data_IF_145635907478
#
_entry.id   IF_145635907478
#
_cell.length_a   1.000
_cell.length_b   1.000
_cell.length_c   1.000
_cell.angle_alpha   90.00
_cell.angle_beta   90.00
_cell.angle_gamma   90.00
#
_symmetry.space_group_name_H-M   'P 1'
#
loop_
_entity.id
_entity.type
_entity.pdbx_description
1 polymer ?
#
# COMPACT_ATOMS: atom_id res chain seq x y z
N UNK A 1 -29.70 -23.89 -8.77
CA UNK A 1 -30.93 -22.91 -8.58
C UNK A 1 -30.28 -21.74 -9.18
N UNK A 2 -30.73 -20.88 -10.15
CA UNK A 2 -30.19 -20.11 -11.13
C UNK A 2 -30.51 -18.94 -10.40
N UNK A 3 -29.71 -18.05 -9.45
CA UNK A 3 -30.20 -16.61 -9.04
C UNK A 3 -30.81 -15.87 -10.37
N UNK A 4 -32.06 -15.52 -11.10
CA UNK A 4 -32.24 -14.45 -11.80
C UNK A 4 -31.86 -12.56 -11.28
N UNK A 5 -30.80 -12.20 -12.03
CA UNK A 5 -30.66 -10.92 -11.81
C UNK A 5 -31.94 -10.06 -12.27
N UNK A 6 -32.12 -9.39 -11.10
CA UNK A 6 -33.32 -8.14 -11.27
C UNK A 6 -32.33 -6.73 -12.58
N UNK A 7 -32.78 -6.98 -13.87
CA UNK A 7 -32.17 -5.82 -14.76
C UNK A 7 -32.63 -4.19 -14.65
N UNK A 8 -33.24 -4.22 -13.83
CA UNK A 8 -34.10 -2.77 -12.88
C UNK A 8 -33.21 -1.85 -12.28
N UNK A 9 -32.00 -2.80 -11.52
CA UNK A 9 -30.97 -2.55 -10.28
C UNK A 9 -29.80 -1.79 -11.13
N UNK A 10 -29.90 -2.88 -12.26
CA UNK A 10 -28.31 -2.18 -13.25
C UNK A 10 -28.64 -1.31 -14.08
N UNK A 11 -29.71 -0.92 -14.51
CA UNK A 11 -30.03 0.27 -15.52
C UNK A 11 -30.06 1.47 -14.29
N UNK A 12 -30.74 1.47 -13.42
CA UNK A 12 -30.87 2.24 -12.42
C UNK A 12 -28.89 3.41 -11.99
N UNK A 13 -28.16 2.28 -11.87
CA UNK A 13 -26.97 2.54 -11.55
C UNK A 13 -26.17 3.41 -12.81
N UNK A 14 -26.37 2.76 -14.45
CA UNK A 14 -26.26 3.30 -15.60
C UNK A 14 -26.67 4.72 -15.66
N UNK A 15 -27.86 5.24 -15.35
CA UNK A 15 -28.29 6.64 -15.59
C UNK A 15 -27.91 7.39 -14.11
N UNK A 16 -27.55 7.24 -13.46
CA UNK A 16 -26.39 7.76 -11.99
C UNK A 16 -25.72 8.14 -12.59
N UNK A 17 -24.66 7.29 -13.25
CA UNK A 17 -23.45 7.40 -14.10
C UNK A 17 -23.25 8.20 -15.19
N UNK A 18 -24.35 8.26 -16.07
CA UNK A 18 -24.34 9.14 -16.81
C UNK A 18 -24.51 10.63 -16.65
N UNK A 19 -25.29 11.00 -15.73
CA UNK A 19 -25.17 12.13 -15.34
C UNK A 19 -24.47 13.02 -14.90
N UNK A 20 -23.38 11.93 -14.35
CA UNK A 20 -22.00 12.91 -13.37
C UNK A 20 -21.03 13.04 -14.63
N UNK A 21 -20.92 12.74 -15.92
CA UNK A 21 -19.75 12.29 -16.49
C UNK A 21 -20.61 13.50 -17.87
N UNK A 22 -21.58 14.62 -18.09
CA UNK A 22 -21.91 15.50 -18.46
C UNK A 22 -21.73 16.99 -17.97
N UNK A 23 -21.17 16.78 -16.96
CA UNK A 23 -21.22 18.43 -16.16
C UNK A 23 -19.65 18.90 -16.26
N UNK A 24 -18.55 18.30 -17.10
CA UNK A 24 -17.04 17.93 -16.81
C UNK A 24 -16.98 18.85 -18.49
N UNK A 25 -17.63 19.38 -19.38
CA UNK A 25 -16.68 19.99 -20.61
C UNK A 25 -17.18 21.08 -20.67
N UNK A 26 -15.99 22.12 -20.14
CA UNK A 26 -15.66 23.19 -20.25
C UNK A 26 -14.65 23.76 -21.20
N UNK A 27 -14.90 23.93 -22.26
CA UNK A 27 -13.86 24.36 -23.46
C UNK A 27 -12.90 26.04 -22.81
N UNK A 28 -11.62 25.48 -23.50
CA UNK A 28 -10.88 26.77 -22.74
C UNK A 28 -10.74 28.03 -24.23
N UNK A 29 -11.34 28.97 -23.78
CA UNK A 29 -11.08 30.53 -24.52
C UNK A 29 -9.77 31.15 -24.31
N UNK A 30 -8.93 31.30 -25.36
CA UNK A 30 -7.60 32.20 -25.50
C UNK A 30 -8.07 33.16 -25.88
N UNK A 31 -7.28 33.96 -24.75
CA UNK A 31 -7.51 35.98 -24.96
C UNK A 31 -5.58 36.44 -24.58
N UNK A 32 -5.16 36.79 -25.62
CA UNK A 32 -3.48 37.67 -25.06
C UNK A 32 -4.22 38.80 -25.13
N UNK A 33 -3.72 39.89 -24.23
CA UNK A 33 -2.60 41.05 -24.24
C UNK A 33 -1.86 41.60 -23.26
N UNK A 34 -0.78 41.93 -23.69
CA UNK A 34 0.11 42.97 -23.26
C UNK A 34 -0.33 44.06 -22.31
N UNK A 35 0.35 44.67 -21.18
CA UNK A 35 0.33 45.69 -20.36
C UNK A 35 0.68 45.71 -19.02
N UNK A 36 1.93 46.54 -19.04
CA UNK A 36 2.64 47.04 -18.32
C UNK A 36 1.79 47.72 -17.07
N UNK A 37 2.32 47.83 -15.65
CA UNK A 37 2.59 49.08 -15.10
C UNK A 37 2.44 48.70 -13.58
N UNK A 38 3.13 49.49 -12.74
CA UNK A 38 2.64 50.03 -10.95
C UNK A 38 1.84 49.43 -9.85
N UNK A 39 2.91 49.42 -8.62
CA UNK A 39 2.21 49.07 -7.56
C UNK A 39 1.33 49.78 -6.82
N UNK A 40 0.14 49.04 -6.28
CA UNK A 40 -0.73 49.61 -5.13
C UNK A 40 -0.77 48.56 -4.27
N UNK A 41 -0.44 48.49 -2.71
CA UNK A 41 -0.94 47.66 -1.54
C UNK A 41 -3.05 47.75 -1.54
N UNK A 42 -3.36 46.87 -1.57
CA UNK A 42 -4.72 46.94 -1.19
C UNK A 42 -5.23 45.72 -0.88
N UNK A 43 -6.18 45.59 0.51
CA UNK A 43 -6.71 44.54 1.22
C UNK A 43 -7.31 43.20 0.49
N UNK A 44 -7.00 42.17 0.32
CA UNK A 44 -7.51 41.13 0.04
C UNK A 44 -8.78 40.76 0.65
N UNK A 45 -9.90 41.01 0.30
CA UNK A 45 -11.05 40.17 0.80
C UNK A 45 -11.49 38.85 0.47
N UNK A 46 -11.26 37.97 1.44
CA UNK A 46 -11.41 36.38 1.19
C UNK A 46 -12.91 35.99 0.49
N UNK A 47 -12.83 36.10 -0.69
CA UNK A 47 -13.72 35.00 -1.48
C UNK A 47 -13.42 34.54 -3.32
N UNK A 48 -12.36 33.85 -2.99
CA UNK A 48 -12.21 32.77 -4.14
C UNK A 48 -12.33 31.73 -3.75
N UNK A 49 -13.53 30.61 -4.34
CA UNK A 49 -13.58 29.12 -4.50
C UNK A 49 -12.65 28.80 -5.52
N UNK A 50 -11.41 29.02 -4.92
CA UNK A 50 -10.78 28.41 -5.93
C UNK A 50 -10.02 26.84 -6.31
N UNK A 51 -10.37 26.51 -6.92
CA UNK A 51 -9.90 24.77 -6.62
C UNK A 51 -8.00 24.75 -6.40
N UNK A 52 -8.45 24.83 -5.17
CA UNK A 52 -7.08 24.58 -4.26
C UNK A 52 -6.46 22.70 -4.66
N UNK A 53 -5.50 22.99 -5.93
CA UNK A 53 -4.94 21.34 -5.98
C UNK A 53 -4.35 21.12 -4.82
N UNK A 54 -4.97 20.25 -4.35
CA UNK A 54 -4.37 19.42 -2.97
C UNK A 54 -3.35 18.37 -3.87
N UNK A 55 -1.70 19.01 -3.61
CA UNK A 55 -0.83 18.31 -3.53
C UNK A 55 -0.54 16.91 -2.58
N UNK A 56 -0.51 16.09 -2.80
CA UNK A 56 -0.07 15.26 -1.95
C UNK A 56 0.96 14.88 -1.51
N UNK A 57 1.29 14.76 -0.42
CA UNK A 57 2.70 14.77 -0.08
C UNK A 57 3.73 13.57 -0.80
N UNK A 58 4.75 14.02 -0.93
CA UNK A 58 6.00 12.65 -1.69
C UNK A 58 5.92 11.58 -0.80
N UNK A 59 5.71 11.18 -0.25
CA UNK A 59 5.78 9.91 1.04
C UNK A 59 4.40 9.14 0.58
N UNK A 60 3.77 9.28 -0.21
CA UNK A 60 2.49 8.61 -0.25
C UNK A 60 2.51 7.57 -1.14
N UNK A 61 3.87 7.81 -1.99
CA UNK A 61 3.77 6.64 -3.30
C UNK A 61 4.69 5.65 -2.43
N UNK A 62 5.22 5.49 -1.29
CA UNK A 62 5.54 4.79 -0.35
C UNK A 62 4.66 4.02 0.75
N UNK A 63 3.58 4.79 1.10
CA UNK A 63 2.86 4.31 2.20
C UNK A 63 1.62 3.59 1.01
N UNK A 64 1.22 4.06 0.26
CA UNK A 64 -0.16 3.48 -0.57
C UNK A 64 0.53 2.80 -2.64
N UNK A 65 1.70 2.08 -2.52
CA UNK A 65 1.77 1.86 -3.53
C UNK A 65 0.97 1.69 -4.67
N UNK A 66 0.08 0.66 -3.95
CA UNK A 66 -0.87 0.12 -4.45
C UNK A 66 -1.75 0.62 -5.99
N UNK A 67 -1.95 1.98 -5.13
CA UNK A 67 -2.73 3.08 -6.05
C UNK A 67 -2.13 2.95 -7.29
N UNK A 68 -0.56 3.05 -7.44
CA UNK A 68 -0.14 3.24 -8.68
C UNK A 68 -0.37 2.03 -9.69
N UNK A 69 -0.76 2.00 -10.91
CA UNK A 69 -0.48 0.93 -11.93
C UNK A 69 0.12 0.27 -12.34
N UNK A 70 0.42 -0.70 -12.89
CA UNK A 70 1.45 -1.78 -13.49
C UNK A 70 2.00 -0.68 -14.36
N UNK A 71 3.14 -0.57 -14.13
CA UNK A 71 4.56 -0.15 -15.24
C UNK A 71 4.55 -0.93 -16.73
N UNK A 72 3.92 -1.78 -16.84
CA UNK A 72 4.21 -2.81 -17.96
C UNK A 72 2.81 -2.07 -18.91
N UNK A 73 3.55 -0.91 -20.16
CA UNK A 73 2.48 -0.47 -20.81
C UNK A 73 1.39 -1.85 -21.35
N UNK A 74 1.91 -2.95 -21.58
CA UNK A 74 1.19 -3.91 -22.37
C UNK A 74 -0.48 -4.26 -21.71
N UNK A 75 -0.31 -3.97 -20.10
CA UNK A 75 -1.13 -4.24 -18.88
C UNK A 75 -1.97 -2.98 -18.56
N UNK A 76 -1.57 -1.79 -19.11
CA UNK A 76 -2.37 -0.99 -18.90
C UNK A 76 -3.38 -0.52 -19.25
N UNK A 77 -4.46 -0.02 -18.74
CA UNK A 77 -5.71 0.25 -19.07
C UNK A 77 -6.58 1.45 -18.29
N UNK A 78 -6.49 2.54 -18.51
CA UNK A 78 -6.85 3.67 -17.94
C UNK A 78 -7.92 3.84 -17.43
N UNK A 79 -9.17 3.26 -18.49
CA UNK A 79 -10.44 3.02 -17.35
C UNK A 79 -10.56 1.68 -16.07
N UNK A 80 -10.12 0.71 -16.37
CA UNK A 80 -9.82 -0.06 -15.89
C UNK A 80 -8.93 0.41 -14.33
N UNK A 81 -7.93 0.80 -14.26
CA UNK A 81 -7.22 1.74 -12.90
C UNK A 81 -7.80 2.20 -12.87
N UNK A 82 -8.93 3.17 -13.27
CA UNK A 82 -9.70 4.64 -13.13
C UNK A 82 -11.22 3.47 -11.71
N UNK A 83 -11.80 2.63 -12.09
CA UNK A 83 -12.65 1.53 -11.99
C UNK A 83 -12.14 1.03 -10.36
N UNK A 84 -10.83 0.51 -10.31
CA UNK A 84 -10.26 -0.24 -9.73
C UNK A 84 -9.82 1.10 -8.01
N UNK A 85 -9.45 2.11 -8.70
CA UNK A 85 -9.31 2.58 -7.88
C UNK A 85 -10.39 3.21 -6.83
N UNK A 86 -11.05 3.70 -7.72
CA UNK A 86 -12.85 3.77 -6.98
C UNK A 86 -13.34 2.63 -6.33
N UNK A 87 -12.97 1.43 -6.90
CA UNK A 87 -13.56 0.20 -5.89
C UNK A 87 -12.87 0.14 -4.44
N UNK A 88 -10.92 0.43 -5.07
CA UNK A 88 -10.47 0.67 -3.91
C UNK A 88 -10.53 1.16 -2.45
N UNK A 89 -11.22 3.11 -2.79
CA UNK A 89 -11.29 3.56 -2.10
C UNK A 89 -13.03 3.34 -0.91
N UNK A 90 -13.78 3.04 -2.14
CA UNK A 90 -15.02 2.61 -1.63
C UNK A 90 -14.80 1.32 -0.64
N UNK A 91 -13.91 0.00 -0.72
CA UNK A 91 -13.29 -0.50 0.29
C UNK A 91 -12.96 0.04 1.62
N UNK A 92 -11.91 0.81 1.02
CA UNK A 92 -11.05 1.40 2.60
C UNK A 92 -12.63 2.29 3.15
N UNK A 93 -13.45 2.83 2.82
CA UNK A 93 -14.64 3.29 3.45
C UNK A 93 -14.92 2.26 4.50
N UNK A 94 -15.21 0.94 4.31
CA UNK A 94 -15.74 0.05 5.22
C UNK A 94 -14.79 -0.37 6.38
N UNK A 95 -13.61 -1.01 5.25
CA UNK A 95 -12.32 -1.70 6.21
C UNK A 95 -11.37 -0.40 6.29
N UNK A 96 -10.92 -0.19 7.67
CA UNK A 96 -9.30 0.63 7.65
C UNK A 96 -8.60 -0.29 7.31
N UNK A 97 -7.62 0.07 6.62
CA UNK A 97 -6.28 -0.01 5.87
C UNK A 97 -5.60 0.98 6.48
N UNK A 98 -4.58 0.72 7.45
CA UNK A 98 -4.12 1.48 8.46
C UNK A 98 -2.37 1.26 7.19
N UNK A 99 -1.81 2.21 7.20
CA UNK A 99 -0.12 2.36 7.35
C UNK A 99 0.86 1.26 7.42
N UNK A 100 1.42 0.31 6.31
CA UNK A 100 2.30 -0.47 6.93
C UNK A 100 3.24 -0.88 5.94
N UNK A 101 4.40 -1.37 6.29
CA UNK A 101 5.70 -1.27 5.46
C UNK A 101 6.27 -3.14 5.77
N UNK A 102 7.27 -3.81 4.59
CA UNK A 102 8.16 -4.64 5.04
C UNK A 102 8.54 -4.86 6.22
N UNK A 103 8.23 -5.50 7.18
CA UNK A 103 8.76 -5.71 8.28
C UNK A 103 8.16 -5.32 9.61
N UNK A 104 6.62 -4.66 9.14
CA UNK A 104 5.75 -4.36 9.98
C UNK A 104 4.92 -5.63 10.65
N UNK A 105 4.92 -5.17 12.45
CA UNK A 105 3.64 -6.62 12.83
C UNK A 105 2.39 -6.32 12.58
N UNK A 106 1.75 -7.22 12.32
CA UNK A 106 0.13 -6.80 11.96
C UNK A 106 -1.16 -8.18 12.19
N UNK A 107 -1.72 -7.80 12.62
CA UNK A 107 -2.90 -8.34 12.99
C UNK A 107 -3.78 -8.79 11.78
N UNK A 108 -4.45 -10.06 11.02
CA UNK A 108 -5.23 -9.30 10.38
C UNK A 108 -6.36 -10.73 10.73
N UNK A 109 -7.87 -10.14 10.62
CA UNK A 109 -9.10 -10.85 10.67
C UNK A 109 -9.95 -11.08 9.41
N UNK A 110 -10.22 -12.51 9.41
CA UNK A 110 -10.60 -12.98 8.14
C UNK A 110 -12.05 -13.15 8.80
N UNK A 111 -13.23 -13.21 7.83
CA UNK A 111 -14.32 -14.17 8.19
C UNK A 111 -14.00 -15.60 7.57
N UNK A 112 -14.46 -16.83 8.41
CA UNK A 112 -14.01 -17.66 8.29
C UNK A 112 -14.91 -18.58 9.06
N UNK A 113 -15.99 -19.55 8.10
CA UNK A 113 -16.93 -19.88 8.44
C UNK A 113 -16.70 -21.36 9.28
N UNK A 114 -15.59 -22.00 9.38
CA UNK A 114 -15.57 -23.18 10.14
C UNK A 114 -15.26 -23.20 11.54
N UNK A 115 -14.38 -21.69 11.66
CA UNK A 115 -13.84 -21.30 13.37
C UNK A 115 -15.33 -21.30 14.05
N UNK A 116 -15.44 -21.37 15.10
CA UNK A 116 -16.47 -21.26 16.30
C UNK A 116 -16.66 -20.00 16.07
N UNK A 117 -16.14 -18.78 16.50
CA UNK A 117 -16.38 -17.37 16.22
C UNK A 117 -16.82 -17.09 14.83
N UNK A 118 -16.58 -17.76 13.80
CA UNK A 118 -17.34 -17.43 12.69
C UNK A 118 -15.66 -16.50 11.85
N UNK A 119 -15.04 -16.47 12.63
CA UNK A 119 -13.55 -15.07 12.07
C UNK A 119 -12.56 -16.03 12.74
N UNK A 120 -10.88 -16.08 11.74
CA UNK A 120 -9.80 -16.15 12.39
C UNK A 120 -8.84 -15.13 12.47
N UNK A 121 -8.35 -14.82 13.21
CA UNK A 121 -7.26 -14.03 13.84
C UNK A 121 -6.22 -14.41 13.34
N UNK A 122 -4.86 -13.60 12.77
CA UNK A 122 -3.47 -14.35 12.17
C UNK A 122 -2.39 -12.74 12.49
N UNK A 123 -1.73 -13.36 13.80
CA UNK A 123 -0.67 -12.03 14.03
C UNK A 123 1.03 -12.68 12.85
N UNK A 124 1.31 -12.02 12.40
CA UNK A 124 2.63 -11.53 11.91
C UNK A 124 3.10 -10.52 11.45
N UNK A 125 4.95 -11.07 10.89
CA UNK A 125 5.43 -10.18 10.17
C UNK A 125 5.35 -10.13 9.16
N UNK A 126 5.01 -8.62 7.93
CA UNK A 126 5.11 -8.53 6.73
C UNK A 126 6.43 -9.13 5.82
N UNK A 127 6.48 -9.71 5.51
CA UNK A 127 7.62 -10.35 4.75
C UNK A 127 7.84 -9.87 3.70
N UNK A 128 6.81 -9.25 2.62
CA UNK A 128 6.49 -8.94 1.81
C UNK A 128 5.09 -8.24 1.23
N UNK A 129 5.39 -7.35 0.21
CA UNK A 129 4.04 -6.36 -0.15
C UNK A 129 4.26 -6.62 -1.77
N UNK A 130 3.62 -6.63 -2.24
CA UNK A 130 3.07 -6.30 -3.73
C UNK A 130 1.84 -6.21 -4.65
N UNK A 131 2.34 -6.43 -5.81
CA UNK A 131 0.62 -5.89 -6.66
C UNK A 131 0.38 -4.62 -6.83
N UNK A 132 -0.64 -4.43 -7.78
CA UNK A 132 -0.93 -3.33 -7.61
C UNK A 132 -2.98 -3.30 -8.19
N UNK A 133 -3.60 -2.52 -7.82
CA UNK A 133 -4.93 -1.78 -8.14
C UNK A 133 -5.42 -3.21 -6.89
N UNK A 134 -6.62 -3.92 -7.36
CA UNK A 134 -7.26 -4.43 -6.47
C UNK A 134 -6.62 -5.96 -6.09
N UNK A 135 -5.17 -6.09 -7.02
CA UNK A 135 -4.67 -7.47 -6.51
C UNK A 135 -3.72 -6.90 -5.98
N UNK A 136 -3.55 -5.95 -5.17
CA UNK A 136 -2.28 -5.63 -3.97
C UNK A 136 -2.32 -6.71 -3.05
N UNK A 137 -1.41 -7.27 -2.53
CA UNK A 137 -1.49 -8.40 -1.71
C UNK A 137 -0.47 -8.06 -0.83
N UNK A 138 -0.11 -8.46 0.31
CA UNK A 138 1.39 -8.69 1.01
C UNK A 138 0.78 -10.37 2.02
N UNK A 139 2.41 -10.70 2.29
CA UNK A 139 2.35 -12.00 3.25
C UNK A 139 2.65 -11.78 4.37
N UNK A 140 2.01 -12.56 5.36
CA UNK A 140 2.77 -12.69 6.90
C UNK A 140 3.27 -13.78 6.77
N UNK A 141 4.06 -13.67 8.07
CA UNK A 141 4.73 -14.80 8.42
C UNK A 141 4.70 -14.69 10.14
N UNK A 142 4.72 -16.14 10.70
CA UNK A 142 4.21 -16.20 12.19
C UNK A 142 5.30 -17.39 12.09
N UNK A 143 5.66 -18.09 13.96
CA UNK A 143 6.12 -19.62 14.01
C UNK A 143 5.05 -19.92 14.95
N UNK A 144 4.11 -21.00 14.43
CA UNK A 144 3.17 -21.37 15.59
C UNK A 144 3.70 -22.70 15.74
N UNK A 145 3.73 -23.16 17.42
CA UNK A 145 3.93 -24.77 17.47
C UNK A 145 5.37 -24.97 16.69
N UNK A 146 6.20 -24.18 17.09
CA UNK A 146 7.55 -24.45 15.66
C UNK A 146 7.60 -24.76 14.79
N UNK A 147 6.30 -24.33 13.85
CA UNK A 147 6.14 -24.40 12.54
C UNK A 147 5.83 -23.18 11.90
N UNK A 148 6.97 -22.80 10.69
CA UNK A 148 6.98 -21.42 10.08
C UNK A 148 5.85 -21.65 9.19
N UNK A 149 4.64 -20.71 9.84
CA UNK A 149 3.10 -20.41 8.64
C UNK A 149 3.72 -18.78 8.41
N UNK A 150 2.63 -19.06 6.35
CA UNK A 150 3.16 -18.11 5.69
C UNK A 150 2.05 -18.25 5.19
N UNK A 151 0.81 -16.76 5.40
CA UNK A 151 -0.33 -16.28 4.71
C UNK A 151 -0.16 -15.00 4.37
N UNK A 152 -0.74 -15.48 2.72
CA UNK A 152 -1.12 -14.32 1.31
C UNK A 152 -2.28 -14.08 1.46
N UNK A 153 -2.37 -12.80 2.01
CA UNK A 153 -3.72 -11.67 1.95
C UNK A 153 -3.77 -10.69 0.95
N UNK A 154 -4.94 -10.69 0.08
CA UNK A 154 -4.75 -9.75 -0.93
C UNK A 154 -5.65 -8.89 -0.27
N UNK A 155 -5.01 -8.04 0.17
CA UNK A 155 -5.66 -6.83 0.72
C UNK A 155 -6.90 -6.17 0.28
N UNK A 156 -7.44 -6.40 -0.59
CA UNK A 156 -8.98 -6.06 -0.73
C UNK A 156 -9.85 -7.24 -0.91
N UNK A 157 -9.31 -8.41 -0.26
CA UNK A 157 -10.46 -9.22 -0.36
C UNK A 157 -11.60 -8.77 0.46
N UNK A 158 -12.95 -8.96 0.14
CA UNK A 158 -14.31 -8.79 0.84
C UNK A 158 -14.38 -9.57 2.21
N UNK A 159 -13.58 -11.20 2.31
CA UNK A 159 -13.56 -11.60 3.76
C UNK A 159 -12.69 -10.91 4.77
N UNK A 160 -11.80 -10.40 4.74
CA UNK A 160 -10.76 -9.17 5.11
C UNK A 160 -12.13 -8.48 6.09
N UNK A 161 -12.32 -8.68 7.55
CA UNK A 161 -12.84 -7.44 8.59
C UNK A 161 -12.20 -6.47 9.18
N UNK A 162 -11.16 -7.17 9.60
CA UNK A 162 -10.00 -6.10 10.17
C UNK A 162 -8.55 -6.49 9.75
N UNK A 163 -7.84 -4.76 9.65
CA UNK A 163 -6.40 -4.98 9.76
C UNK A 163 -5.85 -4.46 10.91
N UNK A 164 -5.04 -4.46 11.56
CA UNK A 164 -4.22 -3.81 12.61
C UNK A 164 -2.70 -3.99 12.32
N UNK A 165 -2.51 -3.08 12.25
CA UNK A 165 -0.79 -2.65 12.57
C UNK A 165 -0.27 -2.55 14.18
N UNK A 166 0.13 -3.86 14.75
CA UNK A 166 0.59 -4.02 16.20
C UNK A 166 2.02 -3.60 16.49
N UNK A 167 3.00 -3.18 15.37
CA UNK A 167 4.41 -2.21 15.46
C UNK A 167 4.50 -2.14 14.07
N UNK A 168 4.47 -0.90 13.92
CA UNK A 168 5.07 0.14 12.75
C UNK A 168 6.44 0.21 12.67
N UNK A 169 7.00 -0.56 11.59
CA UNK A 169 9.05 -0.41 11.45
C UNK A 169 9.05 -0.83 10.23
N UNK A 170 10.00 -0.34 9.48
CA UNK A 170 10.59 -0.85 8.77
C UNK A 170 11.74 -1.42 8.79
N UNK A 171 12.11 -2.25 7.52
CA UNK A 171 13.46 -3.41 7.76
C UNK A 171 14.37 -2.88 7.00
N UNK A 172 15.68 -3.12 6.43
CA UNK A 172 16.80 -2.48 5.57
C UNK A 172 16.46 -3.28 4.51
N UNK A 173 15.81 -4.37 4.01
CA UNK A 173 15.51 -4.85 2.80
C UNK A 173 13.82 -4.23 2.65
N UNK A 174 13.49 -4.96 1.18
CA UNK A 174 12.25 -4.74 1.15
C UNK A 174 11.09 -6.03 0.97
N UNK A 175 12.34 -6.74 0.97
CA UNK A 175 11.73 -8.45 0.97
C UNK A 175 12.49 -8.83 2.19
N UNK A 176 11.75 -9.60 2.72
CA UNK A 176 12.46 -10.26 3.98
C UNK A 176 11.97 -12.09 4.02
N UNK A 177 12.51 -12.18 2.35
CA UNK A 177 12.12 -13.78 1.91
C UNK A 177 12.81 -14.52 3.21
N UNK A 178 14.26 -14.15 3.13
CA UNK A 178 15.70 -14.19 4.13
C UNK A 178 14.84 -15.17 5.35
N UNK A 179 13.70 -15.14 6.10
CA UNK A 179 13.57 -15.05 7.43
C UNK A 179 12.93 -16.72 7.37
N UNK A 180 12.53 -17.28 6.40
CA UNK A 180 12.36 -18.45 5.82
C UNK A 180 13.61 -19.55 6.31
N UNK A 181 15.03 -18.90 6.24
CA UNK A 181 16.61 -19.55 6.22
C UNK A 181 17.00 -18.93 7.63
N UNK A 182 16.12 -18.34 8.30
CA UNK A 182 16.77 -17.91 9.37
C UNK A 182 15.98 -18.63 10.56
N UNK A 183 17.05 -18.19 11.86
CA UNK A 183 16.47 -18.87 13.34
C UNK A 183 14.87 -18.18 13.27
N UNK A 184 13.98 -19.76 14.10
CA UNK A 184 12.34 -19.11 14.16
C UNK A 184 12.21 -17.70 15.05
N UNK A 185 13.29 -17.62 16.21
CA UNK A 185 13.41 -16.14 17.08
C UNK A 185 12.91 -15.18 16.62
N UNK A 186 13.20 -15.04 15.32
CA UNK A 186 13.31 -13.70 13.96
C UNK A 186 12.05 -13.45 13.57
N UNK A 187 10.90 -14.97 13.87
CA UNK A 187 9.41 -14.91 13.19
C UNK A 187 8.52 -15.19 13.92
N UNK A 188 8.82 -15.59 15.01
CA UNK A 188 7.78 -15.67 16.56
C UNK A 188 7.33 -14.90 17.03
N UNK A 189 5.98 -14.06 16.98
CA UNK A 189 5.38 -13.48 17.45
C UNK A 189 3.72 -14.08 18.61
N UNK A 190 3.76 -13.32 19.63
CA UNK A 190 2.44 -14.20 20.29
C UNK A 190 1.39 -13.51 19.44
N UNK A 191 0.11 -14.31 19.60
CA UNK A 191 -0.86 -13.76 18.58
C UNK A 191 -1.83 -12.70 19.82
N UNK A 192 -1.44 -12.71 21.29
CA UNK A 192 -2.20 -11.66 22.39
C UNK A 192 -1.47 -10.50 21.97
N UNK A 193 -0.66 -10.21 21.63
CA UNK A 193 0.50 -8.99 21.17
C UNK A 193 -0.48 -7.68 21.02
N UNK A 194 -0.27 -6.88 21.85
CA UNK A 194 -0.93 -5.80 22.13
C UNK A 194 -0.47 -4.28 20.83
N UNK A 195 -1.64 -3.54 20.20
CA UNK A 195 -1.13 -2.84 19.52
C UNK A 195 0.13 -1.87 20.08
N UNK A 196 1.23 -1.73 19.77
CA UNK A 196 2.06 -0.47 19.87
C UNK A 196 1.04 1.00 19.78
N UNK A 197 1.24 1.79 21.05
CA UNK A 197 0.79 3.20 20.63
C UNK A 197 2.30 4.04 19.50
N UNK A 198 1.30 5.07 18.90
CA UNK A 198 2.48 5.85 18.37
C UNK A 198 1.33 7.20 18.68
N UNK A 199 2.84 8.51 18.31
CA UNK A 199 2.25 9.78 18.38
C UNK A 199 1.59 9.54 16.59
N UNK A 200 0.49 10.71 16.20
CA UNK A 200 0.65 10.93 14.98
C UNK A 200 1.52 11.38 14.32
N UNK A 201 1.47 11.57 13.17
CA UNK A 201 2.95 12.30 12.64
C UNK A 201 4.39 12.24 12.92
N UNK A 202 4.50 10.92 13.71
CA UNK A 202 6.02 10.30 13.82
C UNK A 202 6.58 9.48 13.18
N UNK A 203 7.87 9.85 12.74
CA UNK A 203 8.87 9.01 12.05
C UNK A 203 8.64 7.84 12.35
N UNK A 204 8.23 7.01 11.09
CA UNK A 204 8.07 5.27 11.47
C UNK A 204 10.41 4.69 11.28
N UNK A 205 10.13 3.93 12.65
CA UNK A 205 11.95 3.37 12.88
C UNK A 205 12.32 2.36 11.99
N UNK A 206 13.45 2.77 11.53
CA UNK A 206 13.67 1.86 10.91
C UNK A 206 14.57 0.63 11.68
N UNK A 207 14.34 -0.64 11.88
CA UNK A 207 14.75 -1.57 12.62
C UNK A 207 16.19 -2.22 12.20
N UNK A 208 17.54 -1.62 12.57
CA UNK A 208 18.37 -2.28 11.94
C UNK A 208 19.06 -3.74 12.61
N UNK A 209 18.25 -4.64 12.99
CA UNK A 209 18.45 -5.75 13.00
C UNK A 209 18.53 -6.81 11.97
N UNK A 210 20.19 -7.37 12.12
CA UNK A 210 20.81 -8.00 11.22
C UNK A 210 20.66 -9.59 11.91
N UNK A 211 19.60 -10.39 11.32
CA UNK A 211 19.31 -11.77 11.01
C UNK A 211 20.22 -12.89 10.39
N UNK A 212 20.71 -13.77 11.56
CA UNK A 212 21.26 -14.45 11.40
C UNK A 212 20.91 -16.16 10.67
N UNK A 213 21.28 -16.76 9.22
CA UNK A 213 20.54 -17.42 8.40
C UNK A 213 21.30 -18.56 9.09
N UNK A 214 20.34 -19.97 9.28
CA UNK A 214 20.83 -21.20 9.42
C UNK A 214 21.89 -21.67 8.58
N UNK A 215 22.84 -22.80 8.84
CA UNK A 215 23.73 -22.97 7.94
C UNK A 215 23.01 -23.81 6.71
N UNK A 216 23.60 -24.28 5.11
CA UNK A 216 23.05 -24.52 4.35
C UNK A 216 22.71 -26.19 4.24
N UNK A 217 21.93 -26.60 3.70
CA UNK A 217 21.08 -25.96 2.34
C UNK A 217 19.90 -24.72 3.01
N UNK A 218 19.87 -23.75 1.78
CA UNK A 218 18.76 -22.65 1.82
C UNK A 218 17.88 -23.07 0.51
N UNK A 219 16.81 -22.39 0.95
CA UNK A 219 15.42 -22.13 -0.04
C UNK A 219 16.04 -21.44 -1.59
N UNK A 220 16.71 -20.25 -1.16
CA UNK A 220 17.33 -19.48 -2.15
C UNK A 220 19.15 -19.01 -2.00
N UNK A 221 19.58 -18.76 -3.16
CA UNK A 221 20.95 -18.63 -2.98
C UNK A 221 21.24 -16.80 -2.48
N UNK A 222 20.90 -16.88 -1.12
CA UNK A 222 21.12 -15.53 -0.68
C UNK A 222 22.53 -14.93 -0.84
N UNK A 223 23.51 -15.73 -1.23
CA UNK A 223 25.12 -14.77 -1.63
C UNK A 223 24.87 -14.33 -3.10
N UNK A 224 24.60 -14.12 -3.73
CA UNK A 224 23.58 -13.42 -4.73
C UNK A 224 22.73 -12.40 -4.79
N UNK A 225 22.35 -12.06 -3.64
CA UNK A 225 21.29 -11.01 -3.23
C UNK A 225 22.48 -9.91 -2.29
N UNK A 226 22.09 -8.74 -2.39
CA UNK A 226 23.08 -7.96 -1.85
C UNK A 226 22.07 -7.30 -0.97
N UNK A 227 21.84 -8.30 0.21
CA UNK A 227 20.84 -8.29 1.41
C UNK A 227 21.59 -7.07 2.48
N UNK A 228 20.99 -6.43 3.20
CA UNK A 228 21.78 -5.26 4.06
C UNK A 228 21.19 -6.02 5.77
N UNK A 229 19.83 -6.54 5.58
CA UNK A 229 19.43 -7.21 7.29
C UNK A 229 20.22 -8.11 7.33
N UNK A 230 21.06 -8.86 6.92
CA UNK A 230 21.29 -10.28 7.08
C UNK A 230 22.91 -10.09 7.27
N UNK A 231 23.26 -10.92 8.82
CA UNK A 231 24.65 -10.93 8.96
C UNK A 231 25.56 -11.72 7.86
N UNK A 232 26.78 -11.32 8.00
CA UNK A 232 27.24 -12.08 6.64
C UNK A 232 27.75 -13.57 6.91
N UNK A 233 27.38 -14.07 6.02
CA UNK A 233 27.06 -15.47 5.61
C UNK A 233 28.17 -16.58 5.90
N UNK A 234 29.60 -15.88 6.12
CA UNK A 234 30.74 -17.01 6.59
C UNK A 234 31.21 -18.07 5.83
N UNK A 235 30.79 -17.58 4.08
CA UNK A 235 30.48 -18.72 3.31
C UNK A 235 32.09 -18.34 2.45
N UNK A 236 32.67 -20.30 2.22
CA UNK A 236 33.90 -20.15 1.01
C UNK A 236 34.02 -19.55 0.01
N UNK A 237 35.25 -18.80 -0.05
CA UNK A 237 35.10 -17.94 -1.18
C UNK A 237 34.63 -18.49 -2.78
N UNK A 238 34.81 -19.71 -2.55
CA UNK A 238 34.06 -20.39 -4.18
C UNK A 238 33.05 -19.83 -4.25
N UNK A 239 31.96 -19.84 -3.34
CA UNK A 239 30.32 -19.35 -3.52
C UNK A 239 30.64 -18.02 -3.71
N UNK A 240 31.00 -17.06 -3.24
CA UNK A 240 31.18 -15.14 -3.75
C UNK A 240 31.82 -15.14 -5.34
N UNK A 241 32.33 -16.57 -5.79
CA UNK A 241 33.61 -16.49 -6.99
C UNK A 241 32.36 -16.76 -8.16
N UNK A 242 31.29 -17.51 -7.82
CA UNK A 242 29.92 -18.17 -8.36
C UNK A 242 28.98 -16.91 -8.34
N UNK A 243 29.07 -15.92 -7.20
CA UNK A 243 28.17 -15.04 -7.50
C UNK A 243 27.77 -13.97 -8.02
N UNK A 244 29.95 -13.84 -8.23
CA UNK A 244 30.05 -12.79 -8.89
C UNK A 244 29.79 -13.08 -10.44
N UNK A 245 30.20 -13.91 -10.77
CA UNK A 245 30.03 -14.45 -12.39
C UNK A 245 28.72 -14.74 -12.62
N UNK A 246 27.77 -14.87 -12.43
CA UNK A 246 26.22 -14.18 -12.57
C UNK A 246 25.96 -12.93 -12.00
N UNK A 247 26.60 -12.02 -11.19
CA UNK A 247 25.87 -10.61 -10.69
C UNK A 247 26.08 -10.17 -12.26
N UNK A 248 25.03 -9.25 -12.50
CA UNK A 248 25.53 -8.27 -13.78
C UNK A 248 25.16 -7.06 -12.88
N UNK A 249 26.05 -6.21 -12.19
CA UNK A 249 26.38 -4.92 -11.49
C UNK A 249 26.04 -4.05 -12.63
N UNK A 250 26.02 -3.93 -13.88
CA UNK A 250 25.40 -2.92 -14.80
C UNK A 250 24.06 -1.97 -15.13
N UNK A 251 23.46 -3.52 -14.31
CA UNK A 251 21.69 -3.34 -14.62
C UNK A 251 21.45 -2.04 -13.48
N UNK A 252 21.94 -2.12 -12.82
CA UNK A 252 21.83 -1.12 -11.39
C UNK A 252 21.89 0.37 -11.69
N UNK A 253 22.87 0.70 -13.10
CA UNK A 253 23.32 2.01 -13.63
C UNK A 253 22.42 2.10 -14.90
N UNK A 254 21.45 0.83 -15.20
CA UNK A 254 20.17 1.06 -16.78
C UNK A 254 19.36 2.36 -16.51
N UNK A 255 19.17 3.45 -17.13
CA UNK A 255 18.36 4.32 -16.85
C UNK A 255 17.06 3.71 -17.69
N UNK A 256 17.31 2.85 -19.12
CA UNK A 256 16.09 2.49 -19.87
C UNK A 256 15.20 1.16 -18.85
N UNK A 257 15.76 0.44 -18.18
CA UNK A 257 15.59 -0.26 -17.36
C UNK A 257 14.80 0.31 -16.44
N UNK A 258 15.12 1.03 -15.41
CA UNK A 258 14.53 1.88 -14.53
C UNK A 258 13.25 2.62 -14.74
N UNK A 259 13.33 3.29 -16.39
CA UNK A 259 12.34 3.86 -17.28
C UNK A 259 11.23 3.34 -17.29
N UNK A 260 11.48 1.81 -17.61
CA UNK A 260 10.11 0.74 -18.45
C UNK A 260 9.84 0.36 -16.56
N UNK A 261 10.50 0.78 -15.70
CA UNK A 261 9.85 -0.18 -14.35
C UNK A 261 9.31 1.02 -13.55
N UNK A 262 9.19 2.24 -13.65
CA UNK A 262 8.50 3.48 -13.15
C UNK A 262 7.26 4.19 -14.02
N UNK A 263 6.61 4.70 -13.44
CA UNK A 263 5.59 5.61 -14.00
C UNK A 263 6.03 6.99 -14.03
N UNK A 264 5.47 7.88 -14.74
CA UNK A 264 5.82 8.79 -15.17
C UNK A 264 5.33 10.14 -13.58
N UNK A 265 6.55 10.85 -13.38
CA UNK A 265 6.00 11.29 -12.28
C UNK A 265 4.88 12.23 -12.16
N UNK A 266 4.50 13.14 -13.45
CA UNK A 266 2.99 14.11 -13.31
C UNK A 266 2.01 12.69 -13.32
N UNK A 267 2.01 11.65 -13.93
CA UNK A 267 0.75 10.32 -13.43
C UNK A 267 0.83 9.91 -12.25
N UNK A 268 2.04 10.00 -11.59
CA UNK A 268 1.97 9.41 -10.04
C UNK A 268 1.30 10.67 -9.20
N UNK A 269 1.59 12.06 -9.47
CA UNK A 269 1.09 13.12 -8.88
C UNK A 269 -0.25 13.44 -9.03
N UNK A 270 -0.96 13.36 -10.40
CA UNK A 270 -2.25 13.34 -10.66
C UNK A 270 -2.90 12.00 -9.69
N UNK A 271 -2.83 10.86 -9.93
CA UNK A 271 -3.04 9.94 -8.82
C UNK A 271 -3.42 9.95 -7.36
N UNK A 272 -2.28 10.43 -7.31
CA UNK A 272 -2.21 10.47 -5.57
C UNK A 272 -2.62 12.02 -4.94
N UNK A 273 -2.33 12.52 -5.67
CA UNK A 273 -3.96 13.74 -5.25
C UNK A 273 -4.95 13.59 -5.28
N UNK A 274 -5.71 12.75 -6.58
CA UNK A 274 -7.21 12.13 -6.18
C UNK A 274 -7.23 11.26 -5.11
N UNK A 275 -6.48 10.45 -4.75
CA UNK A 275 -6.68 9.20 -3.66
C UNK A 275 -6.84 10.29 -2.27
N UNK A 276 -5.44 11.36 -2.07
CA UNK A 276 -5.74 11.63 -1.09
C UNK A 276 -6.58 12.75 -1.02
N UNK A 277 -7.47 13.26 -1.67
CA UNK A 277 -8.07 14.33 -1.13
C UNK A 277 -9.59 13.33 -0.76
N UNK A 278 -9.59 12.04 -1.54
CA UNK A 278 -10.70 11.18 -1.37
C UNK A 278 -10.19 10.30 -0.01
N UNK A 279 -8.92 10.23 0.63
CA UNK A 279 -8.95 9.34 1.63
C UNK A 279 -9.02 10.33 3.09
N UNK A 280 -8.59 11.92 2.95
CA UNK A 280 -9.13 12.84 3.74
C UNK A 280 -10.36 13.21 4.29
N UNK A 281 -11.48 12.77 2.88
CA UNK A 281 -13.06 13.17 3.04
C UNK A 281 -13.15 11.78 4.22
N UNK A 282 -12.77 10.68 3.78
CA UNK A 282 -13.13 9.50 4.49
C UNK A 282 -12.83 9.62 5.64
N UNK A 283 -10.87 10.35 6.14
CA UNK A 283 -11.05 10.23 7.46
C UNK A 283 -11.33 10.87 8.54
N UNK A 284 -12.10 12.30 7.52
CA UNK A 284 -12.93 13.63 8.13
C UNK A 284 -14.15 12.83 9.49
N UNK A 285 -15.11 12.02 7.68
CA UNK A 285 -15.92 11.33 8.36
C UNK A 285 -16.14 10.09 9.11
N UNK A 286 -15.24 9.58 9.06
CA UNK A 286 -14.88 8.49 10.21
C UNK A 286 -14.92 9.19 12.09
N UNK A 287 -14.08 10.37 11.62
CA UNK A 287 -13.73 11.16 12.78
C UNK A 287 -14.89 11.56 13.42
N UNK A 288 -15.46 11.99 12.72
CA UNK A 288 -16.75 12.65 12.86
C UNK A 288 -18.15 11.72 13.78
N UNK A 289 -17.94 10.29 13.22
CA UNK A 289 -18.68 9.67 13.42
C UNK A 289 -18.47 8.65 14.52
N UNK A 290 -17.19 8.70 15.15
CA UNK A 290 -16.42 7.99 16.36
C UNK A 290 -16.86 8.80 17.35
N UNK A 291 -16.85 10.69 17.28
CA UNK A 291 -17.18 11.25 18.31
C UNK A 291 -18.88 10.83 18.39
N UNK A 292 -19.59 10.94 17.51
CA UNK A 292 -20.96 10.75 17.07
C UNK A 292 -21.70 9.16 18.57
N UNK A 293 -20.95 8.72 17.94
CA UNK A 293 -21.06 7.46 19.13
C UNK A 293 -20.38 7.71 20.47
N UNK A 294 -19.71 8.30 20.78
CA UNK A 294 -19.10 8.53 22.02
C UNK A 294 -19.57 9.39 22.64
N UNK A 295 -20.63 10.21 22.46
CA UNK A 295 -21.65 10.95 23.25
C UNK A 295 -23.41 10.41 22.83
N UNK A 296 -23.26 9.37 21.96
CA UNK A 296 -24.79 8.80 22.41
C UNK A 296 -24.67 7.60 23.65
N UNK A 297 -23.46 6.91 24.26
CA UNK A 297 -23.14 6.30 25.16
C UNK A 297 -23.16 6.82 26.37
N UNK A 298 -23.44 8.38 26.87
CA UNK A 298 -23.28 9.12 27.61
C UNK A 298 -24.82 9.62 28.06
#
# INVERSE_FOLDING_TARGET
>A
MAIKENPRLVQSFFKRYAASLSESAVQPSVETSDGSGSSSVSKQDNNASGNTVVVAPPEFRFIYPEFLPDPSIERRNKLREKLERMDMLQRRSIVEIPEFYTGSIMSVTVADVNSPNKTTKFVGICIQRGGSGLRAWFILRNVVDRQGIEILYEMYCPLIQKIEVLRLEKRLDESLLYLRDALPEYSTFPLDMEPERRLDNSFVPINPLKVKLRPRPWLERWERQDLKGVEDLNLPQKYYDKAKKVAKPWEKYDLMLQYRKTIPAEEQEKIFAEVHSQLQQQDLKRKVRRRRGATSDQ
#
